data_IF_888234717744
#
_entry.id   IF_888234717744
#
_cell.length_a   1.000
_cell.length_b   1.000
_cell.length_c   1.000
_cell.angle_alpha   90.00
_cell.angle_beta   90.00
_cell.angle_gamma   90.00
#
_symmetry.space_group_name_H-M   'P 1'
#
loop_
_entity.id
_entity.type
_entity.pdbx_description
1 polymer ?
#
# COMPACT_ATOMS: atom_id res chain seq x y z
N UNK A 1 0.45 -24.55 2.27
CA UNK A 1 0.52 -22.81 2.31
C UNK A 1 -0.23 -22.59 3.88
N UNK A 2 -0.64 -23.47 4.63
CA UNK A 2 -1.67 -23.77 5.63
C UNK A 2 -0.79 -24.02 7.41
N UNK A 3 0.23 -23.98 7.37
CA UNK A 3 1.01 -24.48 8.55
C UNK A 3 1.49 -23.05 9.07
N UNK A 4 1.76 -21.76 8.49
CA UNK A 4 1.85 -20.70 9.40
C UNK A 4 1.08 -19.99 9.93
N UNK A 5 -0.49 -20.53 9.97
CA UNK A 5 -1.66 -19.69 10.56
C UNK A 5 -1.63 -20.05 11.82
N UNK A 6 -1.55 -21.30 12.52
CA UNK A 6 -1.48 -22.21 13.81
C UNK A 6 -0.63 -21.67 15.01
N UNK A 7 0.43 -20.78 14.41
CA UNK A 7 1.12 -20.01 15.07
C UNK A 7 0.47 -18.51 15.69
N UNK A 8 -0.40 -18.31 15.08
CA UNK A 8 -0.82 -16.75 15.18
C UNK A 8 -1.75 -16.71 16.67
N UNK A 9 -2.13 -15.86 17.64
CA UNK A 9 -2.81 -15.82 18.40
C UNK A 9 -4.61 -15.67 18.82
N UNK A 10 -5.31 -16.71 19.24
CA UNK A 10 -6.66 -16.64 18.95
C UNK A 10 -7.69 -15.64 18.15
N UNK A 11 -7.32 -14.28 18.43
CA UNK A 11 -7.67 -13.03 18.16
C UNK A 11 -7.13 -12.61 16.83
N UNK A 12 -6.06 -12.85 16.13
CA UNK A 12 -5.62 -12.85 14.88
C UNK A 12 -6.35 -13.22 13.83
N UNK A 13 -6.64 -14.59 13.80
CA UNK A 13 -7.31 -15.93 13.18
C UNK A 13 -8.63 -15.08 12.55
N UNK A 14 -9.68 -14.38 13.63
CA UNK A 14 -10.75 -13.85 13.38
C UNK A 14 -10.23 -12.79 12.55
N UNK A 15 -9.67 -12.14 12.65
CA UNK A 15 -9.62 -10.62 11.86
C UNK A 15 -8.89 -10.76 10.62
N UNK A 16 -7.84 -12.06 10.55
CA UNK A 16 -7.44 -12.14 9.18
C UNK A 16 -8.61 -12.97 8.57
N UNK A 17 -9.20 -13.58 8.94
CA UNK A 17 -10.85 -14.49 7.93
C UNK A 17 -11.41 -13.14 7.68
N UNK A 18 -11.78 -12.17 8.18
CA UNK A 18 -12.89 -10.93 7.72
C UNK A 18 -12.00 -10.46 6.46
N UNK A 19 -10.57 -10.53 6.75
CA UNK A 19 -9.90 -10.07 5.37
C UNK A 19 -9.81 -10.62 4.18
N UNK A 20 -9.21 -12.20 4.19
CA UNK A 20 -9.54 -12.95 3.02
C UNK A 20 -11.13 -12.91 2.55
N UNK A 21 -12.62 -12.69 3.58
CA UNK A 21 -13.41 -12.18 2.29
C UNK A 21 -13.66 -11.59 1.66
N UNK A 22 -12.14 -10.35 1.57
CA UNK A 22 -12.31 -8.88 0.59
C UNK A 22 -11.34 -9.23 -0.34
N UNK A 23 -10.91 -10.68 -0.82
CA UNK A 23 -10.00 -11.01 -1.57
C UNK A 23 -8.56 -10.26 -1.74
N UNK A 24 -8.45 -9.43 -0.48
CA UNK A 24 -7.09 -8.52 -0.22
C UNK A 24 -5.94 -9.72 -0.07
N UNK A 25 -5.45 -11.16 -0.42
CA UNK A 25 -4.33 -11.66 -0.18
C UNK A 25 -3.20 -11.30 0.09
N UNK A 26 -3.18 -10.04 0.33
CA UNK A 26 -1.78 -9.54 0.82
C UNK A 26 -1.84 -8.78 1.91
N UNK A 27 -3.28 -8.93 2.74
CA UNK A 27 -3.54 -7.72 3.92
C UNK A 27 -3.40 -8.05 5.34
N UNK A 28 -2.99 -7.34 5.98
CA UNK A 28 -3.39 -7.40 7.71
C UNK A 28 -3.80 -6.40 8.22
N UNK A 29 -4.78 -6.55 8.35
CA UNK A 29 -5.35 -5.15 9.31
C UNK A 29 -4.79 -4.57 9.96
N UNK A 30 -5.25 -3.39 10.53
CA UNK A 30 -4.49 -2.30 11.38
C UNK A 30 -4.56 -2.96 12.82
N UNK A 31 -5.50 -3.52 12.95
CA UNK A 31 -5.87 -3.86 14.39
C UNK A 31 -4.82 -5.64 14.46
N UNK A 32 -4.96 -5.87 13.82
CA UNK A 32 -4.00 -7.54 13.41
C UNK A 32 -2.44 -7.05 13.40
N UNK A 33 -2.31 -6.01 12.89
CA UNK A 33 -0.78 -5.55 12.98
C UNK A 33 -0.87 -4.98 14.14
N UNK A 34 -1.05 -3.89 14.85
CA UNK A 34 -0.73 -3.34 16.03
C UNK A 34 -0.61 -4.99 17.20
N UNK A 35 -1.33 -5.74 17.14
CA UNK A 35 -2.02 -7.03 17.70
C UNK A 35 -0.53 -7.80 17.82
N UNK A 36 0.30 -7.76 16.54
CA UNK A 36 1.47 -8.16 16.49
C UNK A 36 2.56 -7.86 16.37
N UNK A 37 2.53 -6.25 16.06
CA UNK A 37 3.76 -5.54 16.62
C UNK A 37 4.04 -4.88 17.95
N UNK A 38 2.87 -4.72 18.51
CA UNK A 38 3.18 -3.88 19.54
C UNK A 38 3.71 -5.05 20.50
N UNK A 39 3.67 -6.25 21.27
CA UNK A 39 4.45 -7.14 21.86
C UNK A 39 5.62 -7.28 21.34
N UNK A 40 6.16 -7.14 20.30
CA UNK A 40 7.78 -7.32 19.53
C UNK A 40 8.12 -6.15 19.38
N UNK A 41 7.95 -4.31 19.65
CA UNK A 41 8.39 -3.62 19.53
C UNK A 41 8.07 -3.70 21.54
N UNK A 42 7.08 -3.78 22.25
CA UNK A 42 7.96 -4.02 23.36
C UNK A 42 8.75 -4.70 24.27
N UNK A 43 9.02 -5.69 23.65
CA UNK A 43 10.38 -6.72 23.70
C UNK A 43 11.15 -5.93 23.80
N UNK A 44 11.37 -5.29 22.08
CA UNK A 44 12.99 -4.76 21.70
C UNK A 44 13.21 -3.30 22.45
N UNK A 45 11.85 -2.86 23.31
CA UNK A 45 11.99 -1.13 23.41
C UNK A 45 13.05 -0.81 24.93
N UNK A 46 12.85 -1.64 25.13
CA UNK A 46 13.92 -1.94 27.03
C UNK A 46 15.46 -2.31 26.77
N UNK A 47 15.75 -2.87 25.21
CA UNK A 47 16.85 -3.55 25.34
C UNK A 47 17.88 -2.40 25.23
N UNK A 48 17.86 -1.61 24.30
CA UNK A 48 18.58 -0.47 24.10
C UNK A 48 18.96 0.50 25.34
N UNK A 49 17.60 1.09 26.41
CA UNK A 49 17.59 1.66 27.72
C UNK A 49 18.68 0.36 28.69
N UNK A 50 18.49 -0.72 28.87
CA UNK A 50 18.95 -1.36 30.18
C UNK A 50 20.94 -1.53 29.04
N UNK A 51 21.02 -1.86 27.91
CA UNK A 51 22.40 -1.57 27.28
C UNK A 51 22.80 -0.25 27.96
N UNK A 52 22.40 0.90 27.81
CA UNK A 52 23.26 2.29 28.25
C UNK A 52 23.05 1.95 29.86
N UNK A 53 22.39 2.11 30.74
CA UNK A 53 22.23 1.76 31.99
C UNK A 53 23.76 0.92 32.39
N UNK A 54 23.90 -0.82 31.63
CA UNK A 54 25.02 -1.40 31.83
C UNK A 54 26.09 -0.76 31.76
N UNK A 55 26.51 0.08 30.54
CA UNK A 55 27.48 0.72 29.72
C UNK A 55 27.61 1.83 31.29
N UNK A 56 26.75 2.51 31.59
CA UNK A 56 27.08 4.10 32.58
C UNK A 56 27.39 3.15 33.75
N UNK A 57 26.57 2.24 33.91
CA UNK A 57 27.50 1.58 35.63
C UNK A 57 28.63 1.05 35.37
N UNK A 58 28.80 0.26 34.40
CA UNK A 58 30.41 -0.10 34.60
C UNK A 58 31.52 1.58 34.48
N UNK A 59 31.02 2.44 33.43
CA UNK A 59 31.99 3.77 33.46
C UNK A 59 31.49 4.16 35.18
N UNK A 60 30.55 4.36 35.96
CA UNK A 60 30.93 4.44 36.73
C UNK A 60 31.54 4.32 37.37
N UNK A 61 31.49 2.91 37.95
CA UNK A 61 32.19 2.11 38.94
C UNK A 61 34.46 2.38 38.25
N UNK A 62 34.37 2.14 37.50
CA UNK A 62 35.98 2.55 36.74
C UNK A 62 36.58 3.50 37.13
N UNK A 63 35.30 5.14 37.14
CA UNK A 63 35.43 6.23 37.64
C UNK A 63 35.71 6.37 38.74
N UNK A 64 34.92 6.04 40.17
CA UNK A 64 34.94 6.05 41.35
C UNK A 64 36.30 5.26 41.51
N UNK A 65 36.63 4.20 41.25
CA UNK A 65 37.37 2.84 41.54
C UNK A 65 38.78 3.34 41.43
N UNK A 66 38.97 4.30 40.16
CA UNK A 66 40.24 4.94 39.74
C UNK A 66 40.95 6.03 40.49
N UNK A 67 39.84 7.00 40.88
CA UNK A 67 39.48 7.83 41.93
C UNK A 67 39.97 7.53 42.96
N UNK A 68 39.22 6.61 43.69
CA UNK A 68 39.50 6.20 45.30
C UNK A 68 41.10 5.58 45.44
N UNK A 69 41.52 5.07 44.45
CA UNK A 69 42.94 4.92 44.50
C UNK A 69 43.59 5.49 44.39
N UNK A 70 43.81 6.95 43.53
CA UNK A 70 44.80 8.37 43.24
C UNK A 70 44.41 9.04 44.72
N UNK A 71 43.34 9.04 45.70
CA UNK A 71 42.96 9.98 46.36
C UNK A 71 43.25 9.84 48.03
N UNK A 72 43.65 8.06 48.10
CA UNK A 72 43.65 7.47 49.54
C UNK A 72 43.68 8.69 50.75
N UNK A 73 44.97 9.50 50.69
CA UNK A 73 45.30 10.14 51.81
C UNK A 73 44.54 11.40 52.13
N UNK A 74 43.55 12.13 51.01
CA UNK A 74 42.71 13.41 51.63
C UNK A 74 41.12 13.02 51.24
N UNK A 75 40.66 13.10 52.26
CA UNK A 75 39.13 11.79 52.99
C UNK A 75 38.34 13.54 52.44
N UNK A 76 38.49 14.36 52.49
CA UNK A 76 37.31 15.95 52.06
C UNK A 76 37.79 15.67 51.04
N UNK A 77 38.87 16.20 49.94
CA UNK A 77 38.62 15.79 48.83
C UNK A 77 38.21 14.58 47.85
N UNK A 78 37.83 13.35 48.32
CA UNK A 78 37.54 12.36 47.89
C UNK A 78 35.93 11.90 48.14
N UNK A 79 35.33 13.17 49.81
CA UNK A 79 33.79 13.33 49.22
C UNK A 79 32.95 13.95 48.43
N UNK A 80 34.56 15.02 48.09
CA UNK A 80 33.80 16.06 47.32
C UNK A 80 33.83 15.41 45.86
N UNK A 81 35.23 15.22 45.07
CA UNK A 81 34.95 14.24 44.03
C UNK A 81 34.10 13.12 43.81
N UNK A 82 33.63 12.28 44.98
CA UNK A 82 32.79 11.18 44.09
C UNK A 82 31.54 11.76 44.03
N UNK A 83 31.21 12.91 45.24
CA UNK A 83 29.51 13.56 44.69
C UNK A 83 29.69 14.31 43.65
N UNK A 84 30.83 14.69 42.78
CA UNK A 84 30.55 15.46 41.92
C UNK A 84 31.02 14.56 40.62
N UNK A 85 31.71 13.29 40.42
CA UNK A 85 31.47 11.99 39.70
C UNK A 85 29.97 11.46 39.75
N UNK A 86 29.64 11.51 40.97
CA UNK A 86 28.09 10.54 40.76
C UNK A 86 27.09 11.72 39.98
N UNK A 87 27.02 13.11 40.49
CA UNK A 87 26.07 13.65 39.40
C UNK A 87 26.16 14.18 38.27
N UNK A 88 27.65 14.00 37.78
CA UNK A 88 28.05 13.87 36.47
C UNK A 88 27.56 12.93 35.28
N UNK A 89 27.84 11.75 36.48
CA UNK A 89 27.26 9.98 35.60
C UNK A 89 25.85 10.47 35.64
N UNK A 90 24.90 10.59 36.46
CA UNK A 90 23.91 10.37 36.60
C UNK A 90 23.15 11.47 35.41
N UNK A 91 23.72 12.71 35.31
CA UNK A 91 23.42 13.33 34.50
C UNK A 91 23.54 13.15 32.50
N UNK A 92 24.72 12.54 32.50
CA UNK A 92 24.99 11.76 31.82
C UNK A 92 24.54 10.62 31.08
N UNK A 93 23.86 9.86 32.11
CA UNK A 93 23.30 8.60 31.90
C UNK A 93 21.80 8.97 31.44
N UNK A 94 21.82 9.98 32.03
CA UNK A 94 19.92 10.46 32.10
C UNK A 94 19.89 11.18 30.09
N UNK A 95 20.52 11.47 30.20
CA UNK A 95 20.72 11.81 28.17
C UNK A 95 21.16 10.94 27.53
N UNK A 96 21.72 10.06 27.79
CA UNK A 96 22.13 8.83 26.99
C UNK A 96 20.50 7.85 26.88
N UNK A 97 19.89 7.30 27.78
CA UNK A 97 18.58 7.13 28.09
C UNK A 97 17.43 7.91 26.97
N UNK A 98 17.63 9.07 27.12
CA UNK A 98 16.42 9.73 26.16
C UNK A 98 16.69 9.47 24.97
N UNK A 99 18.13 9.77 24.73
CA UNK A 99 18.58 9.40 23.31
C UNK A 99 18.21 7.86 22.64
N UNK A 100 18.55 6.98 23.72
CA UNK A 100 18.16 5.83 23.10
C UNK A 100 16.44 5.40 22.98
N UNK A 101 15.52 6.55 23.65
CA UNK A 101 14.15 6.40 23.61
C UNK A 101 13.70 6.94 22.27
N UNK A 102 14.49 8.53 21.70
CA UNK A 102 14.52 8.76 20.60
C UNK A 102 14.37 7.64 19.06
N UNK A 103 15.81 7.30 19.33
CA UNK A 103 16.11 6.30 18.86
C UNK A 103 15.16 5.28 18.25
N UNK A 104 14.34 4.66 19.38
CA UNK A 104 12.83 3.62 19.48
C UNK A 104 11.77 4.27 18.49
N UNK A 105 11.55 5.77 18.75
CA UNK A 105 10.60 6.17 17.86
C UNK A 105 10.57 7.07 16.96
N UNK A 106 12.12 7.06 16.85
CA UNK A 106 12.31 7.29 14.85
C UNK A 106 12.05 6.01 14.26
N UNK A 107 12.54 4.83 15.09
CA UNK A 107 12.37 3.28 14.08
C UNK A 107 10.90 2.98 14.02
N UNK A 108 10.05 3.48 15.30
CA UNK A 108 9.16 3.15 15.08
C UNK A 108 8.25 3.90 13.93
N UNK A 109 8.23 5.31 14.28
CA UNK A 109 7.61 6.00 12.92
C UNK A 109 7.88 5.78 11.79
N UNK A 110 9.30 5.51 11.23
CA UNK A 110 9.03 4.42 9.66
C UNK A 110 8.79 3.54 9.73
N UNK A 111 8.53 2.77 10.19
CA UNK A 111 7.52 1.22 10.37
C UNK A 111 5.84 1.76 9.92
N UNK A 112 5.46 2.32 10.90
CA UNK A 112 4.40 3.07 10.92
C UNK A 112 4.12 3.96 9.38
N UNK A 113 4.78 4.42 9.12
CA UNK A 113 4.68 5.56 7.93
C UNK A 113 4.62 5.01 7.03
N UNK A 114 5.60 3.72 6.38
CA UNK A 114 5.40 2.96 5.21
C UNK A 114 4.07 2.02 5.14
N UNK A 115 3.92 1.60 6.26
CA UNK A 115 2.57 1.08 6.71
C UNK A 115 0.92 1.46 6.02
N UNK A 116 0.90 3.18 6.60
CA UNK A 116 0.71 4.08 5.81
C UNK A 116 -0.19 4.27 4.70
N UNK A 117 0.87 4.80 3.85
CA UNK A 117 1.46 4.68 2.62
C UNK A 117 1.02 3.58 1.85
N UNK A 118 1.46 2.00 2.52
CA UNK A 118 1.05 1.19 1.56
C UNK A 118 -0.71 0.49 1.86
N UNK A 119 -0.94 0.77 2.88
CA UNK A 119 -3.06 0.58 2.87
C UNK A 119 -3.47 1.73 2.55
N UNK A 120 -2.75 3.18 2.19
CA UNK A 120 -3.55 3.98 1.27
C UNK A 120 -3.71 3.55 -0.21
N UNK A 121 -2.21 3.29 -0.64
CA UNK A 121 -2.23 2.90 -1.82
C UNK A 121 -2.92 1.90 -2.26
N UNK A 122 -3.14 0.44 -1.41
CA UNK A 122 -3.63 -0.77 -1.60
C UNK A 122 -5.69 -0.07 -1.53
N UNK A 123 -6.06 0.46 -0.90
CA UNK A 123 -7.79 1.09 -0.93
C UNK A 123 -7.78 1.88 -1.81
N UNK A 124 -6.89 2.57 -2.15
CA UNK A 124 -7.20 3.45 -3.71
C UNK A 124 -7.61 2.41 -4.80
N UNK A 125 -6.40 1.15 -5.08
CA UNK A 125 -6.16 0.64 -6.16
C UNK A 125 -7.24 -0.26 -6.40
N UNK A 126 -7.87 -0.67 -5.08
CA UNK A 126 -9.15 -1.27 -4.84
C UNK A 126 -10.47 -0.42 -5.03
N UNK A 127 -10.74 1.03 -4.73
CA UNK A 127 -11.08 1.68 -5.14
C UNK A 127 -11.19 1.99 -6.88
N UNK A 128 -10.94 2.11 -7.24
CA UNK A 128 -10.45 2.58 -8.88
C UNK A 128 -10.91 1.08 -9.45
N UNK A 129 -10.16 0.08 -8.98
CA UNK A 129 -10.67 -1.50 -9.56
C UNK A 129 -12.17 -1.77 -9.71
N UNK A 130 -12.48 -1.80 -8.23
CA UNK A 130 -14.16 -1.45 -8.31
C UNK A 130 -15.04 -0.58 -9.41
N UNK A 131 -14.33 0.59 -9.18
CA UNK A 131 -14.90 1.90 -10.58
C UNK A 131 -14.64 1.49 -11.47
N UNK A 132 -13.63 0.74 -12.27
CA UNK A 132 -13.75 0.09 -13.43
C UNK A 132 -14.42 -0.54 -14.48
N UNK A 133 -14.18 -1.98 -13.17
CA UNK A 133 -14.84 -3.26 -13.35
C UNK A 133 -16.31 -3.28 -13.04
N UNK A 134 -16.98 -2.42 -12.10
CA UNK A 134 -18.36 -2.93 -11.70
C UNK A 134 -19.31 -0.85 -12.28
N UNK A 135 -18.70 -0.04 -11.16
CA UNK A 135 -19.23 1.34 -11.35
C UNK A 135 -19.43 1.77 -12.81
N UNK A 136 -18.52 1.42 -13.37
CA UNK A 136 -18.45 1.98 -14.36
C UNK A 136 -19.46 1.79 -15.62
N UNK A 137 -19.26 -0.40 -15.74
CA UNK A 137 -20.08 -1.10 -16.34
C UNK A 137 -22.01 -0.21 -16.10
N UNK A 138 -22.17 -0.40 -14.92
CA UNK A 138 -23.15 0.13 -14.37
C UNK A 138 -23.92 1.27 -14.89
N UNK A 139 -22.88 2.89 -15.03
CA UNK A 139 -23.37 3.62 -15.12
C UNK A 139 -23.71 4.28 -16.34
N UNK A 140 -22.94 3.20 -17.39
CA UNK A 140 -22.58 3.42 -18.94
C UNK A 140 -23.95 2.56 -19.62
N UNK A 141 -24.59 1.82 -18.84
CA UNK A 141 -25.40 0.76 -18.95
C UNK A 141 -27.13 1.41 -18.77
N UNK A 142 -26.98 2.43 -17.36
CA UNK A 142 -28.11 2.52 -16.71
C UNK A 142 -28.38 4.04 -17.86
N UNK A 143 -27.56 4.84 -18.23
CA UNK A 143 -27.34 6.17 -18.80
C UNK A 143 -27.99 5.72 -20.32
N UNK A 144 -27.49 4.19 -20.93
CA UNK A 144 -27.99 4.02 -22.47
C UNK A 144 -29.14 3.46 -22.60
N UNK A 145 -29.93 2.23 -21.29
CA UNK A 145 -31.07 1.89 -21.25
C UNK A 145 -32.13 2.76 -20.64
N UNK A 146 -31.52 3.61 -19.78
CA UNK A 146 -33.05 5.05 -19.19
C UNK A 146 -33.24 5.57 -20.37
N UNK A 147 -33.02 5.38 -21.50
CA UNK A 147 -33.32 6.41 -22.84
C UNK A 147 -34.34 5.53 -23.34
N UNK A 148 -35.17 5.24 -22.49
CA UNK A 148 -36.05 4.64 -24.14
C UNK A 148 -36.51 5.40 -24.93
N UNK A 149 -36.25 6.21 -25.58
CA UNK A 149 -36.62 6.59 -26.67
C UNK A 149 -35.45 6.37 -28.32
N UNK A 150 -35.35 5.56 -28.38
CA UNK A 150 -33.86 4.93 -29.37
C UNK A 150 -32.52 5.64 -29.22
N UNK A 151 -32.57 6.26 -28.43
CA UNK A 151 -30.82 7.53 -28.26
C UNK A 151 -29.93 6.55 -29.03
N UNK A 152 -29.67 5.50 -28.52
CA UNK A 152 -28.37 4.51 -28.50
C UNK A 152 -28.26 4.48 -30.46
N UNK A 153 -29.70 4.25 -31.02
CA UNK A 153 -29.65 4.12 -32.74
C UNK A 153 -29.58 5.69 -33.08
N UNK A 154 -30.09 6.90 -32.62
CA UNK A 154 -30.06 8.15 -32.91
C UNK A 154 -27.94 8.58 -32.90
N UNK A 155 -27.64 7.57 -32.11
CA UNK A 155 -25.97 7.99 -31.54
C UNK A 155 -24.82 7.14 -32.57
N UNK A 156 -25.57 5.77 -33.20
CA UNK A 156 -25.53 5.39 -34.02
C UNK A 156 -25.47 5.91 -35.61
N UNK A 157 -26.32 6.77 -35.67
CA UNK A 157 -26.66 7.19 -37.08
C UNK A 157 -25.29 7.70 -37.30
N UNK A 158 -25.74 7.57 -38.62
CA UNK A 158 -23.76 8.25 -39.64
C UNK A 158 -23.95 9.29 -39.98
N UNK A 159 -23.13 9.91 -39.86
CA UNK A 159 -22.76 11.76 -40.14
C UNK A 159 -23.59 11.98 -41.72
N UNK A 160 -23.97 12.95 -41.78
CA UNK A 160 -24.62 13.07 -43.11
C UNK A 160 -23.77 13.45 -44.13
N UNK A 161 -22.37 13.56 -44.19
CA UNK A 161 -21.29 13.38 -45.07
C UNK A 161 -21.32 11.78 -45.06
N UNK A 162 -21.68 10.51 -44.09
CA UNK A 162 -21.23 9.22 -44.17
C UNK A 162 -22.40 8.50 -45.04
N UNK A 163 -23.55 9.19 -44.32
CA UNK A 163 -24.72 8.30 -45.12
C UNK A 163 -24.65 8.56 -46.86
N UNK A 164 -24.18 9.84 -47.03
CA UNK A 164 -24.37 10.29 -48.37
C UNK A 164 -23.03 9.44 -49.63
N UNK A 165 -22.37 9.39 -48.77
CA UNK A 165 -20.70 8.88 -49.41
C UNK A 165 -21.63 6.67 -49.88
N UNK A 166 -22.37 6.47 -48.51
CA UNK A 166 -22.88 5.24 -48.39
C UNK A 166 -23.91 5.05 -49.39
N UNK A 167 -24.92 5.77 -49.65
CA UNK A 167 -25.79 6.22 -50.55
C UNK A 167 -25.68 6.18 -52.20
N UNK A 168 -24.08 6.49 -52.29
CA UNK A 168 -23.66 7.44 -53.62
C UNK A 168 -22.91 5.79 -53.66
N UNK A 169 -22.39 5.47 -52.50
CA UNK A 169 -21.51 3.83 -52.83
C UNK A 169 -22.92 2.83 -53.69
N UNK A 170 -23.93 2.55 -52.77
CA UNK A 170 -24.97 1.36 -52.98
C UNK A 170 -25.49 1.81 -54.18
N UNK A 171 -26.02 3.22 -54.89
CA UNK A 171 -26.20 3.39 -56.49
C UNK A 171 -25.17 2.45 -57.16
N UNK A 172 -24.19 2.96 -57.21
CA UNK A 172 -22.94 2.67 -58.17
C UNK A 172 -22.84 0.80 -57.91
N UNK A 173 -22.73 0.52 -57.09
CA UNK A 173 -23.13 -1.25 -56.91
C UNK A 173 -24.28 -1.64 -57.38
N UNK A 174 -25.38 -1.03 -57.12
CA UNK A 174 -26.64 -1.05 -58.44
C UNK A 174 -26.68 -1.60 -59.49
N UNK A 175 -26.05 -0.27 -60.53
CA UNK A 175 -25.67 0.14 -61.72
C UNK A 175 -24.96 -1.48 -61.81
N UNK A 176 -23.81 -1.29 -61.36
CA UNK A 176 -22.66 -2.80 -61.21
C UNK A 176 -23.36 -3.80 -61.92
N UNK A 177 -23.88 -4.41 -60.82
CA UNK A 177 -24.89 -5.36 -61.02
C UNK A 177 -26.00 -5.44 -62.13
N UNK A 178 -26.83 -4.44 -62.17
CA UNK A 178 -27.23 -4.61 -63.37
C UNK A 178 -26.84 -4.88 -64.87
N UNK A 179 -25.44 -4.34 -64.76
CA UNK A 179 -24.54 -4.37 -66.00
C UNK A 179 -24.16 -5.46 -66.10
N UNK A 180 -24.00 -5.97 -64.64
CA UNK A 180 -23.36 -7.76 -64.65
C UNK A 180 -24.51 -8.56 -65.31
N UNK A 181 -25.66 -8.33 -64.86
CA UNK A 181 -26.66 -9.12 -65.78
C UNK A 181 -26.99 -9.13 -67.31
N UNK A 182 -27.29 -8.10 -67.76
CA UNK A 182 -26.71 -7.71 -69.13
C UNK A 182 -25.87 -8.57 -69.62
N UNK A 183 -24.57 -8.59 -69.29
CA UNK A 183 -23.39 -8.71 -69.64
C UNK A 183 -23.92 -10.31 -69.35
N UNK A 184 -24.14 -10.75 -68.98
CA UNK A 184 -24.73 -12.45 -68.36
C UNK A 184 -25.64 -12.74 -70.01
N UNK A 185 -26.62 -12.05 -69.62
CA UNK A 185 -27.85 -12.48 -71.43
C UNK A 185 -26.40 -12.30 -72.55
N UNK A 186 -25.53 -11.32 -72.63
CA UNK A 186 -25.19 -11.70 -73.68
C UNK A 186 -24.23 -12.12 -74.00
N UNK A 187 -23.73 -13.02 -72.98
CA UNK A 187 -23.00 -14.01 -73.30
C UNK A 187 -23.50 -15.58 -73.53
N UNK A 188 -24.91 -15.87 -72.77
CA UNK A 188 -25.42 -16.79 -73.11
C UNK A 188 -25.65 -16.63 -74.39
N UNK A 189 -26.92 -15.55 -75.04
CA UNK A 189 -27.31 -15.69 -76.35
C UNK A 189 -26.15 -16.18 -77.60
N UNK A 190 -24.47 -15.59 -76.97
CA UNK A 190 -23.51 -15.59 -78.02
C UNK A 190 -23.21 -17.46 -77.73
N UNK A 191 -22.92 -17.92 -76.76
CA UNK A 191 -22.84 -19.44 -76.59
C UNK A 191 -24.03 -20.21 -76.98
N UNK A 192 -25.41 -19.97 -77.64
CA UNK A 192 -26.23 -20.79 -78.03
C UNK A 192 -26.67 -20.28 -79.77
N UNK A 193 -25.30 -19.27 -79.92
CA UNK A 193 -25.35 -19.31 -81.86
C UNK A 193 -24.24 -20.37 -82.23
#
# INVERSE_FOLDING_TARGET
MLVKYCFLPHPLTRVLDEGKRIELSKFVPHSAFLAILQPKVGKISHIPVEFVEKVWDYIEDVVISVFKHHSENNHQLQMGIKRACHALVEKMKGKSKNWALEMRMTAYWKIVMRRLVDSMALHLQLRVRNLVNKELEKEVVSKLIASHDGKIEKMLEDSPAIAAKREKLNASIRLLSHSKDVLADIMDNLASM
#
